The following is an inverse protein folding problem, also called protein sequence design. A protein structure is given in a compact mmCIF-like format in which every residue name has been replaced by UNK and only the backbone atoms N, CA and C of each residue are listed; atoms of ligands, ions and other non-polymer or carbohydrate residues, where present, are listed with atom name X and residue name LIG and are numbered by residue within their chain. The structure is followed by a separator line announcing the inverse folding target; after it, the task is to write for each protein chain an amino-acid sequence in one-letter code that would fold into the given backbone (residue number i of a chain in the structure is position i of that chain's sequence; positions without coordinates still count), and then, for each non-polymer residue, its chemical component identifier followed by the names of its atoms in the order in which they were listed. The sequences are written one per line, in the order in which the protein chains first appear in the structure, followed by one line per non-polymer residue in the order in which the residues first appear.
data_IF_490987237675
#
_entry.id   IF_490987237675
#
_cell.length_a   1.000
_cell.length_b   1.000
_cell.length_c   1.000
_cell.angle_alpha   90.00
_cell.angle_beta   90.00
_cell.angle_gamma   90.00
#
_symmetry.space_group_name_H-M   'P 1'
#
loop_
_entity.id
_entity.type
_entity.pdbx_description
1 polymer ?
#
# COMPACT_ATOMS: atom_id res chain seq x y z
N UNK A 1 48.13 -9.95 -27.97
CA UNK A 1 47.98 -9.40 -26.25
C UNK A 1 47.84 -10.72 -25.39
N UNK A 2 48.20 -11.03 -23.89
CA UNK A 2 47.91 -12.55 -23.80
C UNK A 2 46.38 -12.76 -23.45
N UNK A 3 46.58 -14.50 -24.00
CA UNK A 3 45.50 -15.00 -23.41
C UNK A 3 45.30 -15.54 -22.13
N UNK A 4 44.48 -15.77 -21.71
CA UNK A 4 43.79 -16.02 -20.58
C UNK A 4 44.16 -17.28 -19.72
N UNK A 5 44.52 -17.12 -18.44
CA UNK A 5 44.68 -18.60 -17.86
C UNK A 5 44.14 -19.44 -16.96
N UNK A 6 44.12 -20.68 -17.61
CA UNK A 6 43.20 -21.41 -17.33
C UNK A 6 43.58 -21.54 -15.63
N UNK A 7 42.62 -22.14 -14.87
CA UNK A 7 42.25 -22.13 -13.35
C UNK A 7 42.33 -23.60 -13.51
N UNK A 8 43.74 -23.80 -12.93
CA UNK A 8 43.84 -25.49 -12.74
C UNK A 8 43.15 -26.23 -11.45
N UNK A 9 42.41 -27.37 -11.61
CA UNK A 9 41.65 -27.22 -10.42
C UNK A 9 42.71 -27.98 -9.37
N UNK A 10 42.18 -27.37 -7.91
CA UNK A 10 42.78 -27.43 -6.78
C UNK A 10 42.83 -29.06 -6.56
N UNK A 11 43.75 -29.51 -5.89
CA UNK A 11 43.36 -31.11 -5.60
C UNK A 11 42.75 -31.22 -4.55
N UNK A 12 42.00 -32.16 -4.11
CA UNK A 12 41.24 -32.74 -3.14
C UNK A 12 42.00 -32.74 -1.90
N UNK A 13 42.94 -33.76 -1.81
CA UNK A 13 44.20 -33.74 -0.94
C UNK A 13 43.95 -32.82 -0.39
N UNK A 14 44.57 -31.30 -1.26
CA UNK A 14 44.85 -30.03 -0.03
C UNK A 14 43.57 -29.19 0.37
N UNK A 15 42.40 -29.35 0.33
CA UNK A 15 41.27 -29.21 0.18
C UNK A 15 40.40 -30.05 1.73
N UNK A 16 40.77 -30.90 1.84
CA UNK A 16 40.71 -31.86 3.02
C UNK A 16 41.77 -31.53 3.93
N UNK A 17 43.27 -31.27 3.63
CA UNK A 17 43.67 -30.65 4.52
C UNK A 17 43.46 -30.02 5.38
N UNK A 18 43.52 -28.87 4.75
CA UNK A 18 42.87 -27.07 5.24
C UNK A 18 41.28 -27.54 5.67
N UNK A 19 40.52 -28.16 5.40
CA UNK A 19 39.36 -28.34 6.53
C UNK A 19 39.91 -29.19 7.54
N UNK A 20 40.61 -29.96 7.49
CA UNK A 20 41.10 -30.81 8.62
C UNK A 20 42.22 -29.65 9.67
N UNK A 21 42.64 -28.99 9.01
CA UNK A 21 43.80 -28.30 10.04
C UNK A 21 42.81 -27.42 10.29
N UNK A 22 41.61 -26.24 9.76
CA UNK A 22 40.69 -25.40 10.26
C UNK A 22 39.67 -25.92 11.54
N UNK A 23 39.30 -27.44 11.68
CA UNK A 23 38.86 -28.21 12.56
C UNK A 23 40.12 -28.77 13.49
N UNK A 24 41.15 -28.44 13.12
CA UNK A 24 42.11 -28.77 15.03
C UNK A 24 42.48 -27.33 14.95
N UNK A 25 41.86 -26.33 14.87
CA UNK A 25 42.02 -24.97 15.65
C UNK A 25 40.99 -24.34 16.44
N UNK A 26 39.76 -25.38 15.90
CA UNK A 26 38.43 -25.35 16.44
C UNK A 26 38.59 -26.02 18.16
N UNK A 27 39.52 -26.39 18.81
CA UNK A 27 39.42 -27.02 20.35
C UNK A 27 39.77 -26.24 20.93
N UNK A 28 39.19 -25.27 21.84
CA UNK A 28 39.25 -24.57 23.02
C UNK A 28 37.90 -23.60 22.77
N UNK A 29 36.89 -24.12 22.45
CA UNK A 29 35.71 -22.86 22.82
C UNK A 29 34.98 -23.39 23.83
N UNK A 30 35.05 -23.36 24.88
CA UNK A 30 33.90 -23.36 26.51
C UNK A 30 32.58 -23.26 25.58
N UNK A 31 31.71 -24.25 25.70
CA UNK A 31 30.21 -24.78 25.00
C UNK A 31 29.91 -22.72 25.92
N UNK A 32 29.84 -22.11 25.28
CA UNK A 32 28.98 -20.84 25.59
C UNK A 32 27.74 -20.96 25.83
N UNK A 33 27.10 -21.27 26.89
CA UNK A 33 26.12 -21.99 27.21
C UNK A 33 24.91 -20.48 27.00
N UNK A 34 24.79 -20.01 26.16
CA UNK A 34 23.92 -18.68 25.65
C UNK A 34 22.08 -18.91 26.30
N UNK A 35 21.90 -18.00 27.11
CA UNK A 35 20.56 -18.33 27.61
C UNK A 35 19.42 -17.41 27.27
N UNK A 36 18.37 -17.53 27.08
CA UNK A 36 17.29 -16.76 26.55
C UNK A 36 16.22 -16.84 27.34
N UNK A 37 15.80 -15.80 27.96
CA UNK A 37 14.30 -15.55 29.15
C UNK A 37 13.10 -14.98 28.07
N UNK A 38 12.75 -15.03 27.76
CA UNK A 38 11.27 -14.71 26.86
C UNK A 38 10.18 -14.20 27.51
N UNK A 39 9.29 -13.09 27.77
CA UNK A 39 8.83 -12.15 29.34
C UNK A 39 7.67 -11.78 28.87
N UNK A 40 6.51 -12.47 28.66
CA UNK A 40 4.89 -11.81 27.97
C UNK A 40 4.32 -11.48 29.45
N UNK A 41 4.31 -10.07 28.98
CA UNK A 41 3.37 -9.35 29.96
C UNK A 41 3.63 -9.00 31.89
N UNK A 42 5.37 -9.07 31.81
CA UNK A 42 5.56 -8.88 33.24
C UNK A 42 4.71 -7.84 34.24
N UNK A 43 4.28 -8.62 35.15
CA UNK A 43 3.97 -7.38 36.33
C UNK A 43 5.13 -6.80 36.80
N UNK A 44 4.62 -5.55 37.16
CA UNK A 44 5.46 -4.19 38.33
C UNK A 44 6.72 -5.12 39.42
N UNK A 45 6.50 -6.10 40.09
CA UNK A 45 7.49 -6.63 40.76
C UNK A 45 8.15 -8.09 40.39
N UNK A 46 7.52 -8.51 38.91
CA UNK A 46 8.45 -9.24 38.45
C UNK A 46 9.43 -8.50 37.94
N UNK A 47 9.07 -7.10 37.33
CA UNK A 47 9.95 -6.47 36.56
C UNK A 47 10.97 -5.80 37.28
N UNK A 48 10.75 -5.43 38.62
CA UNK A 48 11.58 -4.92 39.75
C UNK A 48 12.68 -6.14 39.69
N UNK A 49 12.05 -7.47 40.13
CA UNK A 49 13.34 -8.01 40.11
C UNK A 49 14.01 -8.51 39.31
N UNK A 50 13.71 -8.72 38.16
CA UNK A 50 14.55 -8.64 36.98
C UNK A 50 15.65 -7.41 36.96
N UNK A 51 15.32 -6.20 37.13
CA UNK A 51 16.17 -5.25 37.11
C UNK A 51 16.80 -5.55 37.86
N UNK A 52 16.89 -5.88 39.37
CA UNK A 52 18.06 -6.12 40.53
C UNK A 52 19.05 -7.69 39.87
N UNK A 53 18.13 -8.18 39.83
CA UNK A 53 18.34 -9.55 39.44
C UNK A 53 19.88 -9.46 38.05
N UNK A 54 19.69 -8.63 37.34
CA UNK A 54 20.33 -8.29 36.09
C UNK A 54 20.62 -7.00 35.79
N UNK A 55 20.60 -6.38 36.87
CA UNK A 55 21.28 -5.12 36.94
C UNK A 55 21.30 -4.02 35.79
N UNK A 56 19.66 -4.09 35.66
CA UNK A 56 18.98 -3.17 34.40
C UNK A 56 19.15 -2.18 34.78
N UNK A 57 19.70 -1.38 34.07
CA UNK A 57 19.91 0.40 34.68
C UNK A 57 18.06 1.41 34.59
N UNK A 58 17.86 1.80 35.50
CA UNK A 58 16.25 2.06 36.09
C UNK A 58 15.63 2.94 34.37
N UNK A 59 16.26 3.60 34.16
CA UNK A 59 15.68 4.12 32.70
C UNK A 59 15.07 3.02 31.54
N UNK A 60 15.92 2.04 31.21
CA UNK A 60 15.40 0.73 30.42
C UNK A 60 14.15 -0.08 31.16
N UNK A 61 14.06 -0.18 32.44
CA UNK A 61 13.12 -0.37 32.86
C UNK A 61 11.80 0.23 33.26
N UNK A 62 11.80 1.37 33.04
CA UNK A 62 11.00 2.63 32.79
C UNK A 62 10.38 2.76 31.42
N UNK A 63 11.52 2.49 30.87
CA UNK A 63 11.00 2.41 28.76
C UNK A 63 9.79 1.41 28.62
N UNK A 64 10.58 0.45 29.48
CA UNK A 64 9.28 -1.36 29.12
C UNK A 64 8.07 -0.91 29.68
N UNK A 65 8.18 -0.56 31.15
CA UNK A 65 7.11 -0.70 31.61
C UNK A 65 5.49 0.40 30.95
N UNK A 66 6.30 1.83 30.54
CA UNK A 66 5.68 2.77 30.43
C UNK A 66 5.29 2.38 28.68
N UNK A 67 5.73 1.25 27.94
CA UNK A 67 5.66 1.05 26.75
C UNK A 67 5.98 1.79 25.79
N UNK A 68 7.23 2.13 25.82
CA UNK A 68 7.99 3.12 25.15
C UNK A 68 7.63 2.57 23.50
N UNK A 69 6.82 3.68 22.56
CA UNK A 69 6.75 3.28 21.35
C UNK A 69 8.04 4.05 20.17
N UNK A 70 8.81 4.47 20.54
CA UNK A 70 9.92 4.77 19.83
C UNK A 70 10.82 3.75 20.05
N UNK A 71 11.16 2.85 18.26
CA UNK A 71 11.96 2.28 18.21
C UNK A 71 13.27 3.05 18.45
N UNK A 72 14.35 2.36 18.93
CA UNK A 72 15.67 2.66 19.55
C UNK A 72 16.87 1.83 19.89
N UNK A 73 17.72 2.22 20.12
CA UNK A 73 18.99 1.20 20.13
C UNK A 73 20.29 1.99 21.43
N UNK A 74 20.07 1.60 22.45
CA UNK A 74 20.76 2.42 23.34
C UNK A 74 21.75 1.24 24.18
N UNK A 75 22.99 2.13 24.19
CA UNK A 75 23.92 0.81 24.59
C UNK A 75 24.09 1.56 26.10
N UNK A 76 24.33 0.16 26.87
CA UNK A 76 24.44 0.57 28.52
C UNK A 76 26.25 -0.16 28.66
N UNK A 77 26.42 -0.01 29.93
CA UNK A 77 27.88 -0.68 30.45
C UNK A 77 27.88 -2.41 30.14
N UNK A 78 27.24 -2.57 30.42
CA UNK A 78 26.45 -4.38 30.64
C UNK A 78 25.93 -5.18 29.73
N UNK A 79 25.08 -4.85 28.97
CA UNK A 79 24.31 -4.41 27.81
C UNK A 79 23.52 -3.85 26.48
N UNK A 80 23.12 -3.90 25.85
CA UNK A 80 22.19 -2.84 24.83
C UNK A 80 20.49 -3.06 24.82
N UNK A 81 19.94 -2.49 24.70
CA UNK A 81 18.53 -2.18 24.35
C UNK A 81 18.00 -2.17 23.00
N UNK A 82 17.28 -2.69 22.81
CA UNK A 82 16.50 -2.67 21.00
C UNK A 82 15.36 -2.39 21.58
N UNK A 83 14.62 -1.39 21.17
CA UNK A 83 13.07 -1.23 21.29
C UNK A 83 12.63 -1.04 19.66
N UNK A 84 12.21 -2.23 19.33
CA UNK A 84 11.43 -2.66 18.15
C UNK A 84 10.45 -3.07 17.95
N UNK A 85 9.61 -2.58 16.83
CA UNK A 85 8.40 -2.80 16.64
C UNK A 85 7.64 -3.87 15.28
N UNK A 86 6.96 -4.72 15.65
CA UNK A 86 5.70 -5.73 15.21
C UNK A 86 4.55 -5.13 14.88
N UNK A 87 4.30 -5.82 14.63
CA UNK A 87 2.80 -6.13 14.17
C UNK A 87 1.93 -6.95 14.67
N UNK A 88 0.57 -6.63 15.30
CA UNK A 88 -0.42 -7.59 15.09
C UNK A 88 -1.34 -7.72 14.12
N UNK A 89 -1.83 -8.66 13.14
CA UNK A 89 -2.51 -8.96 12.21
C UNK A 89 -3.93 -9.54 12.79
N UNK A 90 -4.46 -9.24 12.60
CA UNK A 90 -6.15 -9.95 12.58
C UNK A 90 -6.67 -10.71 11.61
N UNK A 91 -5.88 -11.89 11.69
CA UNK A 91 -6.75 -12.73 10.25
C UNK A 91 -8.18 -12.63 9.69
N UNK A 92 -9.43 -11.70 10.51
CA UNK A 92 -10.29 -11.78 10.18
C UNK A 92 -10.46 -9.95 9.77
N UNK A 93 -9.52 -8.89 9.45
CA UNK A 93 -9.64 -7.44 9.31
C UNK A 93 -7.98 -7.54 8.57
N UNK A 94 -8.40 -7.39 7.53
CA UNK A 94 -6.26 -7.48 6.86
C UNK A 94 -6.11 -6.11 6.72
N UNK A 95 -6.73 -5.14 6.80
CA UNK A 95 -6.74 -3.51 7.24
C UNK A 95 -6.35 -3.66 8.58
N UNK A 96 -6.33 -4.06 9.66
CA UNK A 96 -6.00 -3.89 10.76
C UNK A 96 -4.60 -4.32 11.59
N UNK A 97 -3.94 -3.20 11.23
CA UNK A 97 -2.47 -3.57 11.70
C UNK A 97 -2.51 -3.07 13.47
N UNK A 98 -2.33 -3.81 14.39
CA UNK A 98 -2.14 -2.82 15.36
C UNK A 98 -0.76 -3.24 15.58
N UNK A 99 0.28 -2.05 16.16
CA UNK A 99 1.79 -2.46 16.41
C UNK A 99 1.63 -2.73 17.60
N UNK A 100 2.84 -3.86 17.81
CA UNK A 100 3.34 -4.36 18.66
C UNK A 100 4.55 -3.82 19.04
N UNK A 101 4.99 -3.88 20.26
CA UNK A 101 6.01 -3.75 20.53
C UNK A 101 6.94 -4.36 21.52
N UNK A 102 8.43 -4.82 21.06
CA UNK A 102 9.47 -5.47 22.00
C UNK A 102 10.58 -5.35 21.94
N UNK A 103 10.99 -5.15 23.37
CA UNK A 103 11.98 -5.10 23.99
C UNK A 103 12.79 -5.87 24.25
N UNK A 104 14.39 -5.71 23.42
CA UNK A 104 15.34 -6.96 23.58
C UNK A 104 16.80 -6.20 24.15
N UNK A 105 16.64 -7.10 25.81
CA UNK A 105 18.01 -6.64 26.16
C UNK A 105 18.70 -8.42 26.12
N UNK A 106 20.29 -7.47 25.60
CA UNK A 106 21.23 -8.45 24.85
C UNK A 106 22.61 -8.00 25.75
N UNK A 107 22.45 -9.23 26.66
CA UNK A 107 23.41 -9.15 26.97
C UNK A 107 24.94 -10.01 26.49
N UNK A 108 26.25 -10.41 27.27
CA UNK A 108 27.20 -11.16 26.55
C UNK A 108 26.89 -12.82 26.55
N UNK A 109 26.36 -12.88 27.14
CA UNK A 109 25.72 -14.46 27.30
C UNK A 109 24.97 -14.85 27.46
N UNK A 110 23.53 -13.76 27.28
CA UNK A 110 22.55 -13.91 27.15
C UNK A 110 21.26 -12.70 27.04
N UNK A 111 19.95 -13.59 26.83
CA UNK A 111 19.04 -12.34 25.92
C UNK A 111 17.71 -12.14 26.64
N UNK A 112 17.31 -11.24 27.33
CA UNK A 112 16.23 -10.88 27.63
C UNK A 112 14.94 -10.53 26.42
N UNK A 113 13.81 -10.75 26.24
CA UNK A 113 12.72 -10.48 25.37
C UNK A 113 11.56 -9.94 26.44
N UNK A 114 10.85 -8.95 25.67
CA UNK A 114 10.08 -8.87 26.57
C UNK A 114 8.67 -7.89 25.76
N UNK A 115 7.65 -8.32 25.99
CA UNK A 115 6.11 -7.55 24.90
C UNK A 115 5.18 -8.38 25.96
N UNK A 116 4.14 -7.00 25.97
CA UNK A 116 2.81 -7.27 26.31
C UNK A 116 1.69 -7.79 25.79
N UNK A 117 1.97 -8.17 24.69
CA UNK A 117 0.53 -9.27 23.80
C UNK A 117 1.49 -10.58 22.97
N UNK A 118 0.64 -10.94 23.25
CA UNK A 118 1.10 -12.50 22.49
C UNK A 118 1.68 -12.27 21.02
N UNK A 119 3.15 -13.05 20.69
CA UNK A 119 3.57 -12.84 19.21
C UNK A 119 4.14 -14.12 18.71
N UNK A 120 4.00 -14.44 17.64
CA UNK A 120 4.57 -15.38 16.73
C UNK A 120 6.30 -15.27 17.00
N UNK A 121 6.89 -14.08 16.72
CA UNK A 121 8.24 -13.98 16.81
C UNK A 121 9.21 -15.06 17.66
N UNK A 122 9.21 -14.64 18.89
CA UNK A 122 9.82 -15.26 19.94
C UNK A 122 9.79 -16.95 19.59
N UNK A 123 8.51 -17.51 19.19
CA UNK A 123 8.61 -19.20 18.90
C UNK A 123 9.10 -19.50 17.50
N UNK A 124 8.50 -18.25 16.04
CA UNK A 124 9.56 -18.35 14.85
C UNK A 124 10.82 -18.43 15.10
N UNK A 125 11.66 -17.96 15.95
CA UNK A 125 13.08 -17.93 16.23
C UNK A 125 13.62 -19.01 16.87
N UNK A 126 13.21 -19.66 18.29
CA UNK A 126 12.78 -20.87 18.82
C UNK A 126 13.02 -22.22 17.88
N UNK A 127 12.14 -21.64 16.80
CA UNK A 127 12.02 -23.02 15.62
C UNK A 127 12.84 -23.10 14.96
N UNK A 128 13.12 -21.97 14.61
CA UNK A 128 14.53 -21.72 13.64
C UNK A 128 15.85 -22.38 14.16
N UNK A 129 16.64 -21.53 15.57
CA UNK A 129 17.63 -22.45 16.22
C UNK A 129 17.44 -23.51 16.49
N UNK A 130 16.44 -24.61 16.72
CA UNK A 130 16.40 -25.67 16.46
C UNK A 130 16.60 -26.37 15.01
N UNK A 131 16.18 -25.70 14.18
CA UNK A 131 16.81 -26.19 12.88
C UNK A 131 18.38 -26.09 12.49
N UNK A 132 18.90 -25.45 13.50
CA UNK A 132 20.18 -24.70 12.52
C UNK A 132 20.76 -24.88 13.32
N UNK A 133 20.85 -25.62 15.19
CA UNK A 133 21.67 -25.76 15.78
C UNK A 133 23.22 -26.20 15.51
N UNK A 134 23.32 -27.19 14.67
CA UNK A 134 24.28 -28.02 14.29
C UNK A 134 25.20 -27.42 13.27
N UNK A 135 24.85 -25.93 12.86
CA UNK A 135 25.41 -25.06 11.59
C UNK A 135 25.94 -24.03 11.95
N UNK A 136 25.49 -23.54 13.50
CA UNK A 136 25.60 -22.08 13.91
C UNK A 136 25.49 -22.32 15.29
N UNK A 137 26.79 -21.45 15.57
CA UNK A 137 27.04 -21.11 16.90
C UNK A 137 25.96 -19.94 17.75
N UNK A 138 25.02 -20.27 18.53
CA UNK A 138 23.84 -19.26 18.83
C UNK A 138 24.33 -18.38 19.83
N UNK A 139 24.91 -17.24 19.52
CA UNK A 139 25.32 -16.17 20.22
C UNK A 139 24.25 -15.56 20.44
N UNK A 140 23.67 -14.51 21.96
CA UNK A 140 22.95 -13.69 22.16
C UNK A 140 22.67 -12.80 20.92
N UNK A 141 24.15 -12.31 20.77
CA UNK A 141 23.73 -11.20 19.35
C UNK A 141 22.75 -11.70 17.82
N UNK A 142 23.14 -12.92 17.95
CA UNK A 142 22.45 -13.70 16.47
C UNK A 142 21.18 -14.03 17.18
N UNK A 143 20.76 -14.00 18.27
CA UNK A 143 19.39 -14.11 18.63
C UNK A 143 18.50 -12.94 18.24
N UNK A 144 19.12 -11.58 19.37
CA UNK A 144 18.67 -10.23 18.88
C UNK A 144 18.34 -10.22 17.54
N UNK A 145 19.70 -10.20 16.62
CA UNK A 145 19.75 -10.35 14.98
C UNK A 145 18.54 -10.81 14.33
N UNK A 146 18.09 -12.47 14.95
CA UNK A 146 17.04 -13.33 14.40
C UNK A 146 15.81 -12.80 14.82
N UNK A 147 15.73 -12.41 16.13
CA UNK A 147 14.23 -11.40 16.06
C UNK A 147 13.83 -10.27 15.40
N UNK A 148 15.07 -9.35 15.22
CA UNK A 148 14.74 -8.22 14.32
C UNK A 148 14.46 -8.95 12.79
N UNK A 149 15.38 -9.55 12.42
CA UNK A 149 14.81 -10.18 11.32
C UNK A 149 13.44 -11.09 10.76
N UNK A 150 13.21 -11.75 12.13
CA UNK A 150 11.90 -12.38 12.23
C UNK A 150 10.67 -11.15 11.86
N UNK A 151 10.71 -10.28 12.62
CA UNK A 151 10.06 -8.94 12.97
C UNK A 151 9.71 -8.52 11.40
N UNK A 152 10.96 -8.42 10.74
CA UNK A 152 11.16 -7.54 9.35
C UNK A 152 10.29 -8.42 8.43
N UNK A 153 10.68 -9.69 8.29
CA UNK A 153 10.43 -10.61 7.38
C UNK A 153 8.43 -10.81 7.37
N UNK A 154 8.10 -10.29 8.43
CA UNK A 154 6.36 -10.30 8.70
C UNK A 154 5.93 -9.32 7.92
N UNK A 155 6.98 -8.62 7.26
CA UNK A 155 6.42 -7.25 6.42
C UNK A 155 6.13 -7.60 5.37
N UNK A 156 7.14 -8.53 4.59
CA UNK A 156 7.08 -9.27 3.13
C UNK A 156 5.61 -9.01 2.38
N UNK A 157 4.97 -10.85 2.92
CA UNK A 157 3.58 -10.65 2.20
C UNK A 157 3.07 -9.99 2.14
N UNK A 158 2.83 -9.06 3.45
CA UNK A 158 1.64 -7.77 3.02
C UNK A 158 2.17 -6.50 2.19
N UNK A 159 3.39 -6.33 1.78
CA UNK A 159 3.57 -5.32 0.65
C UNK A 159 3.41 -6.53 -0.70
N UNK A 160 3.60 -7.72 -0.28
CA UNK A 160 3.74 -8.17 -1.82
C UNK A 160 2.13 -8.83 -2.03
N UNK A 161 1.16 -8.54 -1.05
CA UNK A 161 -0.10 -7.84 -0.80
C UNK A 161 -0.78 -6.93 -2.05
N UNK A 162 0.10 -5.73 -1.02
CA UNK A 162 0.10 -4.31 -1.64
C UNK A 162 0.28 -4.60 -3.63
N UNK A 163 1.10 -4.89 -3.48
CA UNK A 163 1.58 -4.82 -4.66
C UNK A 163 0.66 -5.54 -6.06
N UNK A 164 0.69 -7.10 -5.75
CA UNK A 164 -0.83 -7.25 -6.67
C UNK A 164 -1.86 -6.36 -6.78
N UNK A 165 -2.88 -5.93 -5.80
CA UNK A 165 -3.66 -4.72 -5.37
C UNK A 165 -3.45 -3.65 -5.97
N UNK A 166 -2.37 -3.40 -6.39
CA UNK A 166 -1.61 -1.60 -6.69
C UNK A 166 -1.68 -1.86 -8.53
N UNK A 167 -1.08 -3.35 -8.55
CA UNK A 167 -1.20 -3.09 -10.33
C UNK A 167 -2.16 -3.40 -10.86
N UNK A 168 -3.44 -4.37 -10.36
CA UNK A 168 -4.53 -4.69 -10.38
C UNK A 168 -5.40 -2.65 -10.79
N UNK A 169 -5.24 -2.27 -9.54
CA UNK A 169 -5.57 -0.89 -9.95
C UNK A 169 -5.46 -0.30 -10.70
N UNK A 170 -4.13 -0.02 -10.98
CA UNK A 170 -3.20 0.69 -12.25
C UNK A 170 -3.73 -0.01 -13.83
N UNK A 171 -4.07 -1.04 -13.95
CA UNK A 171 -4.65 -2.03 -14.76
C UNK A 171 -6.57 -1.20 -15.14
N UNK A 172 -7.15 -1.98 -14.04
CA UNK A 172 -8.53 -1.14 -14.07
C UNK A 172 -8.77 0.37 -14.72
N UNK A 173 -7.87 0.73 -14.14
CA UNK A 173 -7.92 2.79 -14.33
C UNK A 173 -8.46 2.70 -15.39
N UNK A 174 -7.26 2.05 -16.52
CA UNK A 174 -7.34 2.43 -17.67
C UNK A 174 -8.00 1.89 -18.90
N UNK A 175 -9.17 0.56 -18.07
CA UNK A 175 -9.90 0.25 -18.82
C UNK A 175 -11.43 0.10 -18.78
N UNK A 176 -12.26 0.16 -17.22
CA UNK A 176 -13.58 -0.05 -17.06
C UNK A 176 -14.02 1.24 -17.17
N UNK A 177 -14.94 1.00 -18.41
CA UNK A 177 -15.92 1.87 -19.36
C UNK A 177 -17.31 1.54 -18.18
N UNK A 178 -18.03 2.43 -17.63
CA UNK A 178 -19.63 2.65 -17.35
C UNK A 178 -20.22 1.68 -16.04
N UNK A 179 -19.50 0.69 -15.31
CA UNK A 179 -20.43 0.10 -14.44
C UNK A 179 -19.70 -0.14 -12.70
N UNK A 180 -19.01 0.69 -12.79
CA UNK A 180 -18.53 0.19 -11.48
C UNK A 180 -17.10 1.38 -10.74
N UNK A 181 -18.09 2.57 -10.42
CA UNK A 181 -16.79 3.69 -10.53
C UNK A 181 -17.16 3.62 -9.26
N UNK A 182 -18.00 3.72 -8.04
CA UNK A 182 -17.84 3.93 -6.63
C UNK A 182 -17.09 2.58 -6.20
N UNK A 183 -17.01 1.90 -6.18
CA UNK A 183 -15.95 0.70 -5.86
C UNK A 183 -14.52 0.98 -6.05
N UNK A 184 -14.28 1.33 -7.58
CA UNK A 184 -12.70 1.91 -7.13
C UNK A 184 -12.40 2.41 -6.73
N UNK A 185 -12.95 3.95 -6.19
CA UNK A 185 -12.31 4.94 -5.31
C UNK A 185 -12.19 4.91 -4.02
N UNK A 186 -13.53 3.41 -3.76
CA UNK A 186 -13.09 2.27 -2.13
C UNK A 186 -11.80 1.77 -2.01
N UNK A 187 -11.63 1.55 -2.95
CA UNK A 187 -10.29 0.45 -3.27
C UNK A 187 -9.13 0.99 -3.47
N UNK A 188 -9.46 2.02 -4.23
CA UNK A 188 -8.05 3.05 -3.95
C UNK A 188 -7.69 3.05 -2.48
N UNK A 189 -8.54 3.96 -2.62
CA UNK A 189 -8.94 4.60 -0.95
C UNK A 189 -8.32 3.26 0.35
N UNK A 190 -8.65 2.17 0.10
CA UNK A 190 -8.63 1.60 1.44
C UNK A 190 -7.10 0.81 0.68
N UNK A 191 -6.67 0.84 -0.23
CA UNK A 191 -5.26 0.28 -0.56
C UNK A 191 -4.37 1.22 0.16
N UNK A 192 -4.74 2.90 -0.35
CA UNK A 192 -3.84 3.66 -0.06
C UNK A 192 -3.54 3.94 1.72
N UNK A 193 -4.71 3.11 2.38
CA UNK A 193 -4.63 3.35 3.91
C UNK A 193 -3.61 1.95 4.25
N UNK A 194 -3.85 0.84 3.84
CA UNK A 194 -2.83 -0.05 4.18
C UNK A 194 -1.27 0.34 3.56
N UNK A 195 -0.95 1.03 2.56
CA UNK A 195 -0.12 1.37 2.08
C UNK A 195 0.93 2.56 3.28
N UNK A 196 -0.38 3.61 3.92
CA UNK A 196 0.19 4.49 4.89
C UNK A 196 0.49 3.85 6.04
N UNK A 197 -0.79 2.74 6.76
CA UNK A 197 -0.18 1.82 7.68
C UNK A 197 1.24 1.28 7.70
N UNK A 198 1.78 0.84 6.83
CA UNK A 198 2.51 0.08 6.54
C UNK A 198 4.06 1.29 6.93
N UNK A 199 3.87 2.30 5.65
CA UNK A 199 5.09 2.78 6.01
C UNK A 199 4.67 3.83 7.38
N UNK A 200 4.51 3.87 8.14
CA UNK A 200 4.24 4.11 9.42
C UNK A 200 4.85 3.68 10.21
N UNK A 201 4.56 1.95 10.24
CA UNK A 201 4.87 0.89 10.97
C UNK A 201 6.58 0.95 10.57
N UNK A 202 7.03 1.07 8.96
CA UNK A 202 7.96 1.00 9.06
C UNK A 202 9.37 2.08 9.04
N UNK A 203 8.70 3.07 9.50
CA UNK A 203 9.50 4.10 9.70
C UNK A 203 10.34 4.25 10.85
N UNK A 204 11.36 5.14 10.54
CA UNK A 204 12.67 4.86 11.72
C UNK A 204 13.69 3.13 11.71
N UNK A 205 13.00 2.45 10.99
CA UNK A 205 13.40 0.98 11.01
C UNK A 205 15.03 0.87 11.19
N UNK A 206 14.38 1.50 9.53
CA UNK A 206 16.41 1.23 8.75
C UNK A 206 17.45 1.84 9.58
N UNK A 207 16.97 3.45 10.13
CA UNK A 207 17.89 4.16 10.96
C UNK A 207 18.39 3.58 12.19
N UNK A 208 17.58 2.91 12.68
CA UNK A 208 17.59 2.25 13.87
C UNK A 208 18.94 0.65 13.50
N UNK A 209 18.58 0.30 12.84
CA UNK A 209 19.62 -1.02 12.19
C UNK A 209 21.10 -0.60 11.81
N UNK A 210 20.96 0.39 10.73
CA UNK A 210 21.95 1.05 10.74
C UNK A 210 22.84 1.36 11.94
N UNK A 211 22.09 2.41 12.75
CA UNK A 211 22.32 2.40 14.10
C UNK A 211 23.45 1.69 14.89
N UNK A 212 22.97 0.06 14.97
CA UNK A 212 23.56 -0.67 15.56
C UNK A 212 24.60 -0.92 14.59
N UNK A 213 24.72 -1.65 13.59
CA UNK A 213 25.57 -1.90 12.40
C UNK A 213 26.36 -0.97 12.22
N UNK A 214 26.27 0.21 12.50
CA UNK A 214 27.54 1.04 12.39
C UNK A 214 28.79 0.90 13.99
N UNK A 215 27.85 0.58 14.90
CA UNK A 215 28.17 0.32 16.74
C UNK A 215 28.97 -0.37 17.00
N UNK A 216 28.77 -1.81 15.82
CA UNK A 216 29.44 -3.31 16.20
C UNK A 216 30.60 -3.00 15.27
N UNK A 217 30.68 -2.10 14.17
CA UNK A 217 31.80 -1.90 13.47
C UNK A 217 32.82 -1.28 13.85
N UNK A 218 32.38 -0.45 15.11
CA UNK A 218 33.49 0.73 15.87
C UNK A 218 33.74 0.09 17.36
N UNK A 219 33.83 -1.42 17.28
CA UNK A 219 34.32 -1.98 18.00
C UNK A 219 33.97 -2.06 19.62
N UNK A 220 33.23 -1.30 19.55
CA UNK A 220 32.81 -0.93 21.31
C UNK A 220 32.84 -2.37 21.74
N UNK A 221 32.88 -2.73 23.31
CA UNK A 221 33.02 -3.61 24.08
C UNK A 221 31.89 -4.37 24.44
N UNK A 222 30.63 -3.52 24.31
CA UNK A 222 29.05 -4.23 24.66
C UNK A 222 28.33 -4.57 23.47
N UNK A 223 28.97 -3.90 21.71
CA UNK A 223 28.74 -4.70 20.75
C UNK A 223 28.93 -5.59 20.54
N UNK A 224 27.96 -6.21 19.56
CA UNK A 224 28.14 -7.36 18.59
C UNK A 224 29.65 -7.48 18.44
N UNK A 225 29.92 -8.58 18.81
CA UNK A 225 31.99 -8.83 18.40
C UNK A 225 32.04 -10.03 17.17
N UNK A 226 31.04 -9.89 16.14
CA UNK A 226 30.72 -11.27 15.13
C UNK A 226 30.60 -10.55 14.00
N UNK A 227 30.57 -11.60 12.93
CA UNK A 227 30.09 -11.10 11.64
C UNK A 227 28.36 -10.74 11.51
N UNK A 228 28.09 -10.12 12.56
CA UNK A 228 26.63 -9.86 13.01
C UNK A 228 26.37 -8.61 12.04
N UNK A 229 27.61 -7.78 12.30
CA UNK A 229 27.40 -6.82 11.66
C UNK A 229 27.21 -6.76 10.41
N UNK A 230 27.29 -7.74 9.20
CA UNK A 230 26.56 -8.14 7.88
C UNK A 230 25.45 -8.34 8.12
N UNK A 231 24.68 -9.44 8.85
CA UNK A 231 23.90 -9.67 8.98
C UNK A 231 22.73 -8.46 9.14
N UNK A 232 23.51 -7.71 10.08
CA UNK A 232 22.56 -6.57 10.53
C UNK A 232 22.54 -5.62 9.29
N UNK A 233 23.25 -5.51 8.34
CA UNK A 233 22.92 -4.53 7.12
C UNK A 233 22.23 -5.18 6.09
N UNK A 234 22.29 -6.25 5.55
CA UNK A 234 21.36 -7.00 4.83
C UNK A 234 19.82 -6.81 5.39
N UNK A 235 19.64 -6.70 6.74
CA UNK A 235 18.17 -6.38 7.13
C UNK A 235 18.08 -4.85 6.71
N UNK A 236 19.38 -3.98 7.29
CA UNK A 236 18.96 -2.85 6.76
C UNK A 236 18.42 -2.39 5.38
N UNK A 237 19.55 -3.11 4.36
CA UNK A 237 19.03 -2.98 2.82
C UNK A 237 17.96 -3.40 2.49
N UNK A 238 17.32 -4.44 3.37
CA UNK A 238 15.35 -4.97 2.96
C UNK A 238 14.83 -4.30 3.83
N UNK A 239 14.77 -3.41 4.82
CA UNK A 239 14.42 -2.72 5.06
C UNK A 239 13.96 -1.81 4.50
N UNK A 240 15.24 -0.85 3.76
CA UNK A 240 15.41 0.55 2.80
C UNK A 240 14.38 0.15 1.27
N UNK A 241 14.62 -1.03 0.94
CA UNK A 241 13.83 -1.57 -0.21
C UNK A 241 12.59 -1.90 0.18
N UNK A 242 11.98 -2.08 0.95
CA UNK A 242 10.12 -1.79 1.73
C UNK A 242 10.02 -0.77 1.72
N UNK A 243 10.58 0.17 2.06
CA UNK A 243 9.91 1.07 2.20
C UNK A 243 9.99 1.84 1.13
N UNK A 244 11.10 1.75 0.27
CA UNK A 244 10.81 2.61 -0.77
C UNK A 244 9.65 1.73 -1.61
N UNK A 245 9.81 0.63 -1.92
CA UNK A 245 8.32 0.08 -3.00
C UNK A 245 7.22 0.61 -1.96
N UNK A 246 6.78 0.96 -0.93
CA UNK A 246 5.67 1.45 -0.57
C UNK A 246 5.19 2.83 -0.92
N UNK A 247 6.99 3.58 -0.97
CA UNK A 247 6.64 5.26 -1.25
C UNK A 247 6.15 5.04 -3.05
N UNK A 248 6.58 3.78 -3.83
CA UNK A 248 6.67 3.94 -4.85
C UNK A 248 5.04 3.39 -5.35
N UNK A 249 4.25 2.09 -4.50
CA UNK A 249 2.60 1.92 -4.87
C UNK A 249 1.95 3.27 -4.32
N UNK A 250 2.53 4.06 -3.29
CA UNK A 250 1.80 5.03 -3.08
C UNK A 250 1.46 6.29 -4.31
N UNK A 251 2.90 6.20 -4.94
CA UNK A 251 2.98 7.31 -5.95
C UNK A 251 1.66 7.03 -7.42
N UNK A 252 2.00 5.59 -7.57
CA UNK A 252 1.03 5.05 -8.49
C UNK A 252 -0.39 4.97 -8.19
N UNK A 253 -0.68 4.85 -6.80
CA UNK A 253 -1.89 4.89 -6.43
C UNK A 253 -2.82 6.15 -6.14
N UNK A 254 -1.80 7.39 -6.11
CA UNK A 254 -2.17 8.77 -6.25
C UNK A 254 -2.54 9.32 -7.39
N UNK A 255 -1.69 8.49 -8.80
CA UNK A 255 -1.47 8.97 -10.37
C UNK A 255 -2.85 8.08 -10.65
N UNK A 256 -3.64 6.55 -10.36
CA UNK A 256 -4.30 6.21 -10.53
C UNK A 256 -5.14 6.81 -9.87
N UNK A 257 -5.19 7.21 -8.49
CA UNK A 257 -6.69 8.05 -8.36
C UNK A 257 -6.89 9.50 -9.14
N UNK A 258 -6.03 10.06 -9.85
CA UNK A 258 -6.09 11.14 -10.05
C UNK A 258 -6.69 10.75 -12.06
N UNK A 259 -5.95 9.89 -12.71
CA UNK A 259 -6.67 9.38 -13.77
C UNK A 259 -7.86 8.94 -13.85
N UNK A 260 -8.34 8.19 -12.39
CA UNK A 260 -9.62 7.81 -12.76
C UNK A 260 -10.72 8.99 -12.54
N UNK A 261 -10.47 10.33 -12.10
CA UNK A 261 -11.15 11.29 -11.84
C UNK A 261 -11.44 11.81 -12.85
N UNK A 262 -10.02 12.20 -13.34
CA UNK A 262 -9.81 12.53 -14.94
C UNK A 262 -11.07 11.86 -15.77
N UNK A 263 -10.73 10.56 -16.04
CA UNK A 263 -11.99 9.67 -17.02
C UNK A 263 -13.04 9.99 -16.42
N UNK A 264 -13.73 9.72 -15.40
CA UNK A 264 -14.77 10.19 -14.82
C UNK A 264 -15.09 11.70 -15.53
N UNK A 265 -14.92 12.58 -15.21
CA UNK A 265 -15.09 14.00 -16.09
C UNK A 265 -15.11 13.83 -17.44
N UNK A 266 -14.13 13.28 -17.91
CA UNK A 266 -14.67 12.96 -19.75
C UNK A 266 -15.10 11.96 -19.70
N UNK A 267 -16.03 11.33 -19.31
CA UNK A 267 -17.64 10.29 -19.31
C UNK A 267 -18.46 11.10 -19.04
N UNK A 268 -18.32 11.85 -17.89
CA UNK A 268 -19.76 13.13 -17.93
C UNK A 268 -19.69 14.35 -19.03
N UNK A 269 -18.25 14.62 -19.35
CA UNK A 269 -18.27 15.84 -20.57
C UNK A 269 -19.38 14.95 -21.43
N UNK A 270 -18.78 13.65 -21.95
CA UNK A 270 -19.22 13.18 -23.35
C UNK A 270 -20.63 13.01 -23.31
N UNK A 271 -21.46 12.25 -21.86
CA UNK A 271 -22.99 12.10 -21.58
C UNK A 271 -23.62 13.39 -21.57
N UNK A 272 -22.88 14.41 -21.11
CA UNK A 272 -23.77 15.75 -20.97
C UNK A 272 -23.91 16.48 -23.19
N UNK A 273 -22.67 16.34 -23.59
CA UNK A 273 -22.87 16.22 -25.03
C UNK A 273 -23.57 15.45 -25.65
N UNK A 274 -23.87 14.18 -25.41
CA UNK A 274 -25.07 13.70 -25.92
C UNK A 274 -26.82 14.11 -25.61
N UNK A 275 -26.48 14.18 -24.08
CA UNK A 275 -28.00 14.98 -23.75
C UNK A 275 -28.24 16.43 -24.40
N UNK A 276 -27.08 17.13 -24.58
CA UNK A 276 -27.20 18.39 -25.28
C UNK A 276 -27.51 18.31 -26.69
N UNK A 277 -27.18 17.08 -27.55
CA UNK A 277 -27.05 16.73 -28.96
C UNK A 277 -28.61 16.59 -28.81
N UNK A 278 -29.53 15.65 -28.14
CA UNK A 278 -30.63 15.00 -27.79
C UNK A 278 -31.65 15.84 -27.70
N UNK A 279 -31.29 17.55 -26.52
CA UNK A 279 -32.05 18.20 -26.39
C UNK A 279 -32.46 19.29 -27.82
N UNK A 280 -30.81 19.43 -28.30
CA UNK A 280 -30.85 20.43 -29.45
C UNK A 280 -32.24 19.81 -30.78
N UNK A 281 -31.78 18.25 -30.62
CA UNK A 281 -32.70 17.53 -31.72
C UNK A 281 -34.53 18.13 -31.64
N UNK A 282 -34.56 17.85 -30.08
CA UNK A 282 -35.73 18.04 -29.56
C UNK A 282 -36.67 19.04 -29.72
N UNK A 283 -35.71 20.43 -29.27
CA UNK A 283 -35.73 21.36 -29.56
C UNK A 283 -36.04 22.27 -30.78
N UNK A 284 -35.45 21.40 -31.43
CA UNK A 284 -35.42 21.96 -33.64
C UNK A 284 -36.96 21.35 -33.37
N UNK A 285 -37.51 20.24 -33.29
CA UNK A 285 -38.52 19.85 -33.62
C UNK A 285 -40.03 20.59 -32.88
N UNK A 286 -40.03 20.74 -31.95
CA UNK A 286 -40.67 21.93 -30.87
C UNK A 286 -40.43 23.34 -31.46
N UNK A 287 -39.53 23.75 -31.96
CA UNK A 287 -39.87 24.49 -32.74
C UNK A 287 -40.40 24.85 -33.90
N UNK A 288 -40.90 24.03 -34.70
CA UNK A 288 -41.36 23.62 -35.59
C UNK A 288 -42.84 23.26 -35.40
N UNK A 289 -43.29 22.25 -34.28
CA UNK A 289 -44.31 22.10 -33.97
C UNK A 289 -45.06 23.24 -33.42
N UNK A 290 -44.83 23.82 -32.56
CA UNK A 290 -45.39 25.07 -31.28
C UNK A 290 -46.30 25.83 -32.19
N UNK A 291 -45.25 26.34 -32.99
CA UNK A 291 -46.38 27.68 -34.07
C UNK A 291 -47.64 26.84 -34.53
N UNK A 292 -47.47 25.61 -35.27
CA UNK A 292 -47.95 25.20 -35.99
C UNK A 292 -49.48 24.63 -34.92
N UNK A 293 -49.00 23.69 -34.22
CA UNK A 293 -50.28 23.79 -33.12
C UNK A 293 -50.59 25.35 -32.73
N UNK A 294 -50.00 26.41 -32.04
CA UNK A 294 -50.55 27.08 -31.84
C UNK A 294 -51.78 27.97 -33.29
N UNK A 295 -51.63 27.78 -34.51
CA UNK A 295 -52.47 28.03 -35.74
C UNK A 295 -53.64 27.71 -35.55
N UNK A 296 -53.59 25.62 -35.56
CA UNK A 296 -54.37 25.03 -35.65
C UNK A 296 -55.31 25.27 -34.15
N UNK A 297 -54.71 25.07 -32.42
CA UNK A 297 -55.60 25.50 -31.53
C UNK A 297 -56.63 26.72 -31.54
N UNK A 298 -56.17 27.90 -32.53
CA UNK A 298 -56.70 29.06 -32.18
C UNK A 298 -58.41 29.02 -33.02
N UNK A 299 -57.83 28.00 -34.15
CA UNK A 299 -59.47 27.88 -34.60
C UNK A 299 -60.09 26.31 -34.32
N UNK A 300 -59.46 25.54 -33.67
CA UNK A 300 -60.20 25.13 -32.70
C UNK A 300 -60.98 25.78 -31.75
N UNK A 301 -61.03 26.69 -31.15
CA UNK A 301 -61.92 27.68 -30.64
C UNK A 301 -62.84 27.66 -31.61
N UNK A 302 -63.99 28.03 -31.26
CA UNK A 302 -65.10 29.13 -31.96
C UNK A 302 -65.04 30.38 -32.29
N UNK A 303 -63.75 30.19 -32.61
CA UNK A 303 -63.47 31.81 -33.31
C UNK A 303 -63.38 32.52 -34.60
N UNK A 304 -63.94 32.99 -34.92
CA UNK A 304 -64.52 33.62 -36.87
C UNK A 304 -63.11 33.08 -37.32
N UNK A 305 -63.50 32.33 -38.55
CA UNK A 305 -62.69 31.82 -39.59
C UNK A 305 -62.08 33.20 -40.86
N UNK A 306 -61.03 33.00 -41.20
CA UNK A 306 -61.03 34.16 -42.35
C UNK A 306 -61.84 33.33 -43.74
N UNK A 307 -62.65 34.21 -44.01
CA UNK A 307 -63.60 33.37 -45.20
C UNK A 307 -64.98 33.06 -44.88
N UNK A 308 -65.18 33.14 -43.38
CA UNK A 308 -66.65 33.07 -42.62
C UNK A 308 -68.00 33.41 -44.02
N UNK A 309 -67.17 34.21 -43.78
CA UNK A 309 -68.35 35.86 -44.47
C UNK A 309 -68.55 35.68 -45.94
N UNK A 310 -67.77 35.18 -46.66
CA UNK A 310 -67.92 34.73 -48.33
C UNK A 310 -69.22 33.83 -48.52
N UNK A 311 -70.17 34.45 -49.05
CA UNK A 311 -71.65 33.86 -48.72
C UNK A 311 -71.56 33.15 -49.97
N UNK A 312 -70.65 32.75 -51.14
CA UNK A 312 -70.52 31.57 -51.96
C UNK A 312 -70.11 30.23 -51.62
N UNK A 313 -71.14 29.43 -51.83
CA UNK A 313 -71.61 27.87 -51.18
C UNK A 313 -70.22 27.16 -51.42
N UNK A 314 -69.18 27.44 -52.42
CA UNK A 314 -67.79 26.58 -52.70
C UNK A 314 -66.57 27.34 -53.01
N UNK A 315 -66.09 28.83 -51.76
CA UNK A 315 -64.85 29.22 -52.20
C UNK A 315 -63.93 29.18 -51.28
N UNK A 316 -63.57 27.56 -50.58
CA UNK A 316 -62.49 26.95 -49.84
C UNK A 316 -60.84 27.89 -50.02
N UNK A 317 -60.96 28.68 -51.20
CA UNK A 317 -59.37 29.41 -50.91
C UNK A 317 -58.91 29.48 -50.01
N UNK A 318 -59.17 30.53 -48.76
CA UNK A 318 -58.93 30.72 -47.76
C UNK A 318 -58.36 29.85 -46.86
N UNK A 319 -59.29 28.69 -46.83
CA UNK A 319 -58.51 27.23 -46.31
C UNK A 319 -57.44 26.70 -46.72
N UNK A 320 -57.65 26.44 -48.27
CA UNK A 320 -56.52 25.75 -49.10
C UNK A 320 -55.45 26.48 -48.76
N UNK A 321 -55.21 28.11 -49.33
CA UNK A 321 -54.20 29.22 -48.54
C UNK A 321 -53.90 29.03 -47.27
N UNK A 322 -54.31 28.86 -46.18
CA UNK A 322 -53.75 28.64 -44.98
C UNK A 322 -52.97 26.98 -44.30
N UNK A 323 -53.74 25.97 -45.24
CA UNK A 323 -52.94 24.69 -44.98
C UNK A 323 -51.76 24.59 -45.86
N UNK A 324 -51.76 25.28 -47.23
CA UNK A 324 -50.47 25.31 -47.88
C UNK A 324 -49.61 26.31 -47.18
N UNK A 325 -50.10 27.32 -46.67
CA UNK A 325 -48.83 28.06 -45.88
C UNK A 325 -48.40 27.92 -44.55
N UNK A 326 -49.25 26.37 -43.62
CA UNK A 326 -48.60 25.98 -42.68
C UNK A 326 -47.90 24.74 -43.49
N UNK A 327 -48.10 23.79 -44.33
CA UNK A 327 -47.50 23.06 -44.93
C UNK A 327 -46.12 23.49 -45.61
N UNK A 328 -46.01 24.69 -46.00
CA UNK A 328 -44.71 25.53 -46.49
C UNK A 328 -44.10 26.08 -45.38
N UNK A 329 -44.47 26.16 -44.60
CA UNK A 329 -43.65 26.51 -42.80
C UNK A 329 -42.88 24.98 -42.35
N UNK A 330 -44.20 24.24 -42.56
CA UNK A 330 -43.50 22.92 -41.34
C UNK A 330 -42.13 22.59 -42.50
N UNK A 331 -42.29 22.69 -44.04
CA UNK A 331 -41.98 22.22 -44.70
C UNK A 331 -39.94 23.22 -44.75
N UNK A 332 -40.29 24.51 -44.80
CA UNK A 332 -39.25 24.80 -44.70
C UNK A 332 -38.30 25.18 -43.24
N UNK A 333 -39.29 24.88 -41.97
CA UNK A 333 -38.96 24.96 -40.70
C UNK A 333 -37.72 23.27 -40.75
N UNK A 334 -38.68 22.00 -41.19
CA UNK A 334 -38.37 20.81 -41.23
C UNK A 334 -36.87 20.96 -42.36
N UNK A 335 -36.56 21.54 -42.75
CA UNK A 335 -35.42 21.71 -44.09
C UNK A 335 -34.40 22.79 -43.37
N UNK A 336 -34.90 23.91 -42.44
CA UNK A 336 -34.11 24.77 -41.74
C UNK A 336 -33.18 23.77 -41.00
N UNK A 337 -33.72 23.07 -40.28
CA UNK A 337 -33.61 22.43 -38.43
C UNK A 337 -32.53 21.33 -39.27
N UNK A 338 -33.12 20.21 -40.59
CA UNK A 338 -32.19 19.69 -41.26
C UNK A 338 -30.85 20.50 -41.41
N UNK A 339 -30.91 21.30 -42.05
CA UNK A 339 -29.41 22.36 -42.56
C UNK A 339 -28.87 22.33 -41.41
N UNK A 340 -29.43 22.96 -40.43
CA UNK A 340 -28.44 23.41 -39.10
C UNK A 340 -28.20 21.92 -38.42
N UNK A 341 -28.63 21.14 -38.30
CA UNK A 341 -28.50 19.42 -37.60
C UNK A 341 -27.22 19.08 -38.71
N UNK A 342 -27.05 19.11 -40.12
CA UNK A 342 -26.37 18.74 -40.28
C UNK A 342 -24.89 19.37 -40.29
N UNK A 343 -25.05 20.62 -40.78
CA UNK A 343 -23.63 21.82 -40.19
C UNK A 343 -22.39 21.92 -38.66
N UNK A 344 -23.66 21.21 -37.99
CA UNK A 344 -23.40 21.48 -36.53
C UNK A 344 -22.47 19.81 -36.21
#
# INVERSE_FOLDING_TARGET
MPVAGAITPEDPAKLKVRIEESKAKASDDEEVNTWWLDVLSPTNDEMAMLSKVFNIHPLTTEDIQMEETREKIELFRNYYLVCFRGFDQDPYSPTHLEPLNMYIIVFREGILSFHFRGTPHPQNVRRRIKQLKDYISVTSDWISYALIDDITDAFGPLIQGIEYEVDSIDELVLILKDTDQSDMLRRIGTCRKKVMGLLRLMGNKADVVKGLAKRCNENWSVAPKSDIGLYLSDIQDHLITMTQNLNHYEKILSRSHSNYLAQISIEMTDANNQINDVLSKLTALGTVLIPMNLVTGLWGMNVHVPGEDLKDDGDYRWFISIIGGLVGFGIIGSWLTYKLMRNS
#
